data_IF_408912634002
#
_entry.id   IF_408912634002
#
_cell.length_a   1.000
_cell.length_b   1.000
_cell.length_c   1.000
_cell.angle_alpha   90.00
_cell.angle_beta   90.00
_cell.angle_gamma   90.00
#
_symmetry.space_group_name_H-M   'P 1'
#
loop_
_entity.id
_entity.type
_entity.pdbx_description
1 polymer ?
#
# COMPACT_ATOMS: atom_id res chain seq x y z
N UNK A 1 2.86 4.35 22.84
CA UNK A 1 2.97 2.71 21.77
C UNK A 1 2.37 3.81 20.32
N UNK A 2 3.65 3.50 19.29
CA UNK A 2 3.47 4.28 18.12
C UNK A 2 2.78 2.94 17.28
N UNK A 3 1.90 3.24 16.56
CA UNK A 3 1.18 2.36 15.54
C UNK A 3 1.87 2.44 14.06
N UNK A 4 2.13 1.53 13.24
CA UNK A 4 2.62 1.51 12.02
C UNK A 4 1.74 0.98 10.99
N UNK A 5 1.43 1.49 10.14
CA UNK A 5 0.32 1.25 9.06
C UNK A 5 1.12 0.98 7.67
N UNK A 6 1.07 -0.19 7.21
CA UNK A 6 1.11 -0.61 5.55
C UNK A 6 -0.29 0.40 4.85
N UNK A 7 -0.17 1.29 4.37
CA UNK A 7 -1.41 1.58 3.41
C UNK A 7 -1.34 1.49 1.97
N UNK A 8 -0.93 0.29 1.66
CA UNK A 8 -1.11 -0.14 0.62
C UNK A 8 -2.28 -1.32 0.03
N UNK A 9 -3.52 -1.37 -0.60
CA UNK A 9 -4.26 -2.57 -0.43
C UNK A 9 -4.07 -3.08 -1.71
N UNK A 10 -4.16 -4.58 -2.29
CA UNK A 10 -4.08 -4.92 -3.42
C UNK A 10 -5.68 -4.73 -4.06
N UNK A 11 -5.93 -3.98 -5.30
CA UNK A 11 -6.80 -3.90 -5.68
C UNK A 11 -7.70 -4.87 -6.25
N UNK A 12 -7.02 -6.16 -6.56
CA UNK A 12 -7.53 -7.37 -7.01
C UNK A 12 -8.27 -8.43 -5.94
N UNK A 13 -7.78 -8.00 -5.11
CA UNK A 13 -8.77 -8.71 -4.06
C UNK A 13 -9.06 -8.18 -2.61
N UNK A 14 -8.75 -6.57 -2.62
CA UNK A 14 -9.29 -5.95 -0.95
C UNK A 14 -8.03 -6.11 -0.12
N UNK A 15 -7.01 -7.56 -0.41
CA UNK A 15 -6.12 -7.50 0.52
C UNK A 15 -5.57 -6.09 1.17
N UNK A 16 -4.90 -6.23 2.59
CA UNK A 16 -4.21 -5.09 2.83
C UNK A 16 -2.95 -5.92 3.18
N UNK A 17 -2.96 -6.98 3.11
CA UNK A 17 -1.71 -7.87 3.39
C UNK A 17 -0.75 -7.66 1.88
N UNK A 18 0.05 -7.04 1.75
CA UNK A 18 0.63 -6.34 0.91
C UNK A 18 1.86 -5.80 1.20
N UNK A 19 3.27 -6.40 0.95
CA UNK A 19 4.13 -6.40 1.07
C UNK A 19 5.35 -6.30 -0.08
N UNK A 20 6.98 -5.18 0.16
CA UNK A 20 7.70 -5.24 -0.70
C UNK A 20 8.48 -6.14 -0.92
N UNK A 21 8.63 -7.07 -1.86
CA UNK A 21 9.52 -8.19 -2.40
C UNK A 21 10.47 -7.94 -2.40
N UNK A 22 11.15 -6.87 -3.66
CA UNK A 22 12.08 -6.55 -3.91
C UNK A 22 12.07 -5.30 -4.30
N UNK A 23 13.29 -4.18 -4.23
CA UNK A 23 13.87 -3.40 -4.41
C UNK A 23 14.43 -3.09 -5.79
N UNK A 24 14.21 -2.67 -6.97
CA UNK A 24 14.32 -2.71 -8.54
C UNK A 24 14.77 -0.67 -8.56
N UNK A 25 16.25 -0.60 -9.12
CA UNK A 25 16.55 0.84 -9.65
C UNK A 25 15.77 1.50 -9.86
N UNK A 26 14.89 2.27 -8.87
CA UNK A 26 14.01 3.25 -9.27
C UNK A 26 12.17 3.20 -9.03
N UNK A 27 12.41 1.41 -8.50
CA UNK A 27 11.07 1.09 -8.59
C UNK A 27 11.19 0.05 -7.55
N UNK A 28 9.55 -0.25 -7.17
CA UNK A 28 9.62 -1.00 -6.08
C UNK A 28 8.60 -2.48 -6.63
N UNK A 29 9.07 -4.03 -6.48
CA UNK A 29 8.00 -4.94 -6.20
C UNK A 29 6.78 -4.90 -5.87
N UNK A 30 5.64 -4.50 -5.55
CA UNK A 30 4.84 -5.21 -4.93
C UNK A 30 4.19 -6.64 -4.80
N UNK A 31 3.75 -6.89 -3.67
CA UNK A 31 3.50 -8.36 -3.88
C UNK A 31 2.40 -8.22 -2.70
N UNK A 32 1.07 -8.62 -2.90
CA UNK A 32 -0.20 -9.50 -2.17
C UNK A 32 0.09 -10.79 -2.17
N UNK A 33 0.35 -10.89 -1.06
CA UNK A 33 0.17 -12.20 0.06
C UNK A 33 -1.01 -12.97 -0.04
N UNK A 34 -2.13 -12.42 -0.30
CA UNK A 34 -3.68 -13.29 -0.17
C UNK A 34 -3.79 -14.27 -1.48
N UNK A 35 -3.74 -13.26 -2.64
CA UNK A 35 -4.04 -13.84 -3.65
C UNK A 35 -2.80 -13.61 -5.08
N UNK A 36 -1.19 -13.70 -4.61
CA UNK A 36 -0.16 -13.84 -5.30
C UNK A 36 0.03 -12.58 -6.41
N UNK A 37 -0.84 -11.57 -6.11
CA UNK A 37 -0.93 -10.23 -7.17
C UNK A 37 0.35 -9.75 -6.94
N UNK A 38 1.10 -9.54 -7.66
CA UNK A 38 2.33 -8.60 -7.84
C UNK A 38 2.60 -7.06 -8.61
N UNK A 39 3.05 -6.25 -8.67
CA UNK A 39 3.11 -5.07 -9.67
C UNK A 39 4.17 -4.18 -9.19
N UNK A 40 4.74 -3.25 -9.71
CA UNK A 40 5.67 -2.85 -9.96
C UNK A 40 5.18 -0.99 -9.35
N UNK A 41 5.87 -0.54 -8.33
CA UNK A 41 5.47 0.82 -8.09
C UNK A 41 6.56 1.56 -8.38
N UNK A 42 6.58 2.55 -9.34
CA UNK A 42 7.31 3.42 -9.76
C UNK A 42 6.85 5.25 -9.23
N UNK A 43 8.19 5.83 -9.21
CA UNK A 43 7.81 7.21 -8.70
C UNK A 43 7.23 7.68 -7.62
N UNK A 44 7.85 6.50 -6.98
CA UNK A 44 7.19 6.68 -5.01
C UNK A 44 8.18 5.47 -4.00
N UNK A 45 8.64 5.95 -3.18
CA UNK A 45 9.30 5.20 -1.84
C UNK A 45 8.31 5.19 -0.78
N UNK A 46 9.02 4.12 -0.10
CA UNK A 46 8.40 4.01 1.23
C UNK A 46 9.06 4.66 2.44
N UNK A 47 8.39 5.26 3.61
CA UNK A 47 9.12 5.93 4.29
C UNK A 47 8.16 5.97 5.66
N UNK A 48 9.00 5.41 6.50
CA UNK A 48 8.64 5.39 8.08
C UNK A 48 7.36 6.73 8.58
N UNK A 49 6.49 6.58 8.53
CA UNK A 49 5.91 8.02 9.26
C UNK A 49 5.34 7.60 10.87
N UNK A 50 5.22 8.29 11.21
CA UNK A 50 4.77 8.43 13.01
C UNK A 50 3.40 9.16 12.88
N UNK A 51 1.79 8.33 13.24
CA UNK A 51 0.64 8.95 12.61
C UNK A 51 0.17 8.70 13.80
N UNK A 52 -0.83 9.61 14.15
CA UNK A 52 -1.65 9.46 15.51
C UNK A 52 -2.55 8.51 15.43
N UNK A 53 -3.67 8.40 16.32
CA UNK A 53 -4.87 7.54 15.72
C UNK A 53 -6.02 7.74 14.43
N UNK A 54 -6.11 8.99 14.72
CA UNK A 54 -6.88 9.98 13.99
C UNK A 54 -6.48 9.93 12.13
N UNK A 55 -5.34 10.03 12.01
CA UNK A 55 -4.65 9.94 11.15
C UNK A 55 -4.48 8.54 10.65
N UNK A 56 -4.46 7.42 11.41
CA UNK A 56 -4.48 6.11 11.16
C UNK A 56 -6.21 5.70 10.44
N UNK A 57 -7.21 6.10 11.13
CA UNK A 57 -8.48 5.76 10.22
C UNK A 57 -8.82 6.71 9.28
N UNK A 58 -8.46 7.59 9.01
CA UNK A 58 -8.10 8.58 7.77
C UNK A 58 -7.47 7.03 6.54
N UNK A 59 -6.30 7.06 6.64
CA UNK A 59 -5.75 6.25 6.04
C UNK A 59 -6.54 4.95 5.41
N UNK A 60 -6.99 4.60 6.58
CA UNK A 60 -7.72 3.12 6.45
C UNK A 60 -8.85 2.99 5.54
N UNK A 61 -9.81 4.56 5.86
CA UNK A 61 -10.58 4.95 4.92
C UNK A 61 -11.04 5.09 3.56
N UNK A 62 -9.58 5.71 3.67
CA UNK A 62 -9.28 5.94 2.02
C UNK A 62 -8.64 5.16 1.26
N UNK A 63 -9.97 4.41 0.52
CA UNK A 63 -9.71 3.71 -0.63
C UNK A 63 -9.84 4.48 -1.22
N UNK A 64 -8.90 4.47 -2.66
CA UNK A 64 -9.14 5.43 -4.01
C UNK A 64 -10.96 4.70 -4.27
N UNK A 65 -11.31 5.70 -4.57
CA UNK A 65 -12.43 5.86 -5.23
C UNK A 65 -12.74 4.75 -6.93
N UNK A 66 -13.62 3.95 -6.72
CA UNK A 66 -13.58 2.99 -8.04
C UNK A 66 -13.91 4.10 -8.86
N UNK A 67 -12.84 3.79 -9.86
CA UNK A 67 -13.00 4.63 -11.48
C UNK A 67 -12.00 5.58 -11.31
N UNK A 68 -11.50 6.92 -9.88
CA UNK A 68 -10.58 7.89 -9.89
C UNK A 68 -9.48 7.68 -10.19
N UNK A 69 -8.63 6.69 -9.51
CA UNK A 69 -7.39 6.08 -10.24
C UNK A 69 -7.23 4.97 -10.78
N UNK A 70 -8.21 3.97 -11.22
CA UNK A 70 -8.74 2.82 -12.18
C UNK A 70 -8.13 3.16 -13.58
N UNK A 71 -7.36 2.88 -14.56
CA UNK A 71 -7.68 2.80 -15.57
C UNK A 71 -7.54 1.07 -15.60
#
# INVERSE_FOLDING_TARGET
>A
MSEFVSVIFCRRCGSRYVEIKEWKSGSALVHCRTCGNSTELNGFTLGRCQVTKKELDIARNTSAGVNEFEK
#
